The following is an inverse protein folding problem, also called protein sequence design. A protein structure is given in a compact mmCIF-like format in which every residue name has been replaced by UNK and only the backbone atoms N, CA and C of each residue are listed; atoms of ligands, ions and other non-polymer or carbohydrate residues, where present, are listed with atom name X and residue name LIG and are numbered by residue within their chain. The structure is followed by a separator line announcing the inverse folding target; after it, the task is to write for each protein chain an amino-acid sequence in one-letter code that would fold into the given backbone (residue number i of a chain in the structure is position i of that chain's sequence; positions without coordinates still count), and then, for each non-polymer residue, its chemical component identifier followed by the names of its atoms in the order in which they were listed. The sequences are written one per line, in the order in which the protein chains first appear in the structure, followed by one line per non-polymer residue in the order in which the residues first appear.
data_IF_520569402322
#
_entry.id   IF_520569402322
#
_cell.length_a   1.000
_cell.length_b   1.000
_cell.length_c   1.000
_cell.angle_alpha   90.00
_cell.angle_beta   90.00
_cell.angle_gamma   90.00
#
_symmetry.space_group_name_H-M   'P 1'
#
loop_
_entity.id
_entity.type
_entity.pdbx_description
1 polymer ?
#
# COMPACT_ATOMS: atom_id res chain seq x y z
N UNK A 1 13.41 26.87 8.82
CA UNK A 1 12.77 25.83 9.75
C UNK A 1 11.75 25.62 9.37
N UNK A 2 10.84 26.73 8.28
CA UNK A 2 9.40 26.67 8.16
C UNK A 2 9.10 25.69 6.89
N UNK A 3 9.89 24.59 5.93
CA UNK A 3 9.84 23.91 5.32
C UNK A 3 10.06 23.06 5.85
N UNK A 4 10.94 22.71 6.89
CA UNK A 4 11.06 21.12 7.44
C UNK A 4 10.12 20.66 8.17
N UNK A 5 9.26 21.55 9.03
CA UNK A 5 7.82 21.22 9.31
C UNK A 5 6.79 21.22 7.92
N UNK A 6 6.39 21.43 7.01
CA UNK A 6 6.14 21.36 5.99
C UNK A 6 6.15 19.66 5.41
N UNK A 7 7.54 20.02 5.13
CA UNK A 7 8.35 18.57 4.54
C UNK A 7 7.70 17.25 5.48
N UNK A 8 7.89 17.66 7.16
CA UNK A 8 7.98 16.31 8.14
C UNK A 8 6.10 16.27 7.88
N UNK A 9 5.10 16.87 7.36
CA UNK A 9 3.81 16.97 7.43
C UNK A 9 3.66 16.15 6.22
N UNK A 10 3.93 16.64 4.93
CA UNK A 10 3.64 15.73 3.66
C UNK A 10 4.69 14.33 3.88
N UNK A 11 5.84 14.28 4.28
CA UNK A 11 6.40 13.44 4.41
C UNK A 11 5.32 11.45 5.62
N UNK A 12 5.30 12.29 6.21
CA UNK A 12 4.20 11.48 7.19
C UNK A 12 2.69 11.13 6.69
N UNK A 13 2.22 12.39 5.77
CA UNK A 13 0.99 11.59 4.51
C UNK A 13 1.57 10.17 3.66
N UNK A 14 2.85 11.07 3.14
CA UNK A 14 3.08 9.94 1.80
C UNK A 14 3.65 8.26 2.59
N UNK A 15 4.11 8.70 3.73
CA UNK A 15 4.99 7.37 4.90
C UNK A 15 3.80 6.59 4.94
N UNK A 16 2.42 7.25 5.20
CA UNK A 16 1.53 6.91 5.78
C UNK A 16 0.73 5.49 4.66
N UNK A 17 0.63 6.72 3.38
CA UNK A 17 0.37 5.48 2.42
C UNK A 17 1.15 4.71 1.85
N UNK A 18 2.37 4.56 1.91
CA UNK A 18 3.16 3.46 1.86
C UNK A 18 2.77 2.51 2.60
N UNK A 19 3.28 2.73 3.90
CA UNK A 19 2.76 1.83 4.78
C UNK A 19 1.58 0.90 4.90
N UNK A 20 0.21 1.44 4.50
CA UNK A 20 -0.57 0.92 4.00
C UNK A 20 -0.62 -0.23 3.10
N UNK A 21 0.03 0.24 1.67
CA UNK A 21 0.31 -0.85 0.76
C UNK A 21 1.31 -1.62 1.47
N UNK A 22 2.47 -1.17 2.06
CA UNK A 22 3.64 -2.46 2.71
C UNK A 22 2.91 -3.41 3.53
N UNK A 23 1.74 -3.15 4.48
CA UNK A 23 1.34 -4.02 5.53
C UNK A 23 0.65 -4.67 4.31
N UNK A 24 -0.07 -4.74 3.33
CA UNK A 24 -0.54 -5.74 2.33
C UNK A 24 0.34 -6.54 1.68
N UNK A 25 1.51 -5.91 1.55
CA UNK A 25 3.08 -7.11 0.86
C UNK A 25 3.12 -7.67 1.76
N UNK A 26 3.76 -6.96 3.43
CA UNK A 26 4.00 -8.05 4.51
C UNK A 26 3.17 -9.15 5.01
N UNK A 27 2.19 -8.82 4.96
CA UNK A 27 0.92 -10.15 5.45
C UNK A 27 1.31 -11.07 4.61
N UNK A 28 0.63 -11.15 2.95
CA UNK A 28 1.46 -11.91 2.12
C UNK A 28 2.47 -12.77 2.45
N UNK A 29 3.06 -12.14 2.20
CA UNK A 29 4.71 -12.67 2.54
C UNK A 29 4.95 -13.29 3.48
N UNK A 30 4.79 -12.60 4.52
CA UNK A 30 4.70 -13.08 6.05
C UNK A 30 4.02 -14.85 6.24
N UNK A 31 3.05 -15.01 5.28
CA UNK A 31 2.64 -16.53 5.06
C UNK A 31 2.77 -17.54 4.50
N UNK A 32 3.47 -16.58 3.16
CA UNK A 32 3.38 -17.69 1.64
C UNK A 32 4.63 -17.12 1.54
N UNK A 33 5.43 -16.83 1.58
CA UNK A 33 6.83 -16.37 1.23
C UNK A 33 7.28 -16.14 0.02
N UNK A 34 6.19 -15.26 -0.50
CA UNK A 34 5.84 -14.75 -2.20
C UNK A 34 5.37 -13.71 -2.50
N UNK A 35 6.20 -12.99 -3.06
CA UNK A 35 5.99 -11.64 -3.61
C UNK A 35 4.87 -11.14 -4.50
N UNK A 36 3.67 -10.04 -3.95
CA UNK A 36 2.76 -10.49 -5.00
C UNK A 36 3.30 -9.15 -5.66
N UNK A 37 3.57 -8.70 -6.88
CA UNK A 37 3.48 -7.39 -7.47
C UNK A 37 3.14 -6.69 -7.98
N UNK A 38 1.30 -7.45 -8.32
CA UNK A 38 0.29 -7.24 -8.66
C UNK A 38 -0.55 -6.14 -7.38
N UNK A 39 0.39 -6.19 -6.21
CA UNK A 39 -0.08 -5.76 -5.29
C UNK A 39 -0.83 -4.34 -5.35
N UNK A 40 0.31 -3.52 -6.11
CA UNK A 40 0.05 -1.99 -6.54
C UNK A 40 -0.91 -1.98 -7.47
N UNK A 41 -1.32 -2.98 -8.30
CA UNK A 41 -1.91 -2.57 -9.58
C UNK A 41 -3.43 -2.52 -8.80
N UNK A 42 -3.44 -3.52 -7.49
CA UNK A 42 -4.89 -3.94 -6.54
C UNK A 42 -5.41 -2.10 -5.90
N UNK A 43 -4.11 -1.40 -5.86
CA UNK A 43 -4.32 -0.25 -4.88
C UNK A 43 -4.96 0.66 -6.21
N UNK A 44 -4.43 0.58 -7.76
CA UNK A 44 -4.87 1.21 -8.66
C UNK A 44 -6.41 0.86 -8.84
N UNK A 45 -6.99 -0.68 -8.85
CA UNK A 45 -8.38 -1.02 -9.12
C UNK A 45 -9.11 -0.51 -8.53
N UNK A 46 -8.66 0.02 -6.67
CA UNK A 46 -9.34 0.66 -6.14
C UNK A 46 -9.25 1.81 -6.18
N UNK A 47 -8.70 2.57 -6.25
CA UNK A 47 -8.63 4.44 -7.07
C UNK A 47 -9.53 4.19 -7.89
N UNK A 48 -9.27 3.47 -9.47
CA UNK A 48 -10.05 3.68 -9.99
C UNK A 48 -11.63 3.49 -10.07
N UNK A 49 -11.92 2.24 -9.45
CA UNK A 49 -13.26 1.99 -8.80
C UNK A 49 -13.79 3.43 -8.22
N UNK A 50 -13.62 3.40 -7.13
CA UNK A 50 -13.96 4.18 -6.71
C UNK A 50 -14.61 5.90 -7.05
N UNK A 51 -13.49 6.04 -8.24
CA UNK A 51 -13.13 7.39 -9.01
C UNK A 51 -14.95 7.24 -9.85
N UNK A 52 -15.16 5.93 -10.00
CA UNK A 52 -16.34 5.80 -11.33
C UNK A 52 -17.48 5.87 -10.19
N UNK A 53 -17.30 5.34 -9.22
CA UNK A 53 -18.50 4.89 -8.37
C UNK A 53 -18.66 6.60 -7.69
N UNK A 54 -17.73 7.33 -7.04
CA UNK A 54 -17.75 8.93 -7.16
C UNK A 54 -18.97 9.51 -8.04
N UNK A 55 -18.17 9.33 -9.52
CA UNK A 55 -18.87 10.02 -10.76
C UNK A 55 -20.09 9.51 -10.81
N UNK A 56 -20.90 8.22 -11.17
CA UNK A 56 -22.05 8.02 -11.04
C UNK A 56 -22.76 8.86 -10.17
N UNK A 57 -22.39 8.48 -8.74
CA UNK A 57 -23.24 8.82 -7.36
C UNK A 57 -23.41 10.63 -7.59
N UNK A 58 -22.47 11.37 -7.85
CA UNK A 58 -22.54 12.91 -8.33
C UNK A 58 -23.51 12.95 -8.93
N UNK A 59 -23.98 12.20 -10.21
CA UNK A 59 -24.61 12.21 -11.25
C UNK A 59 -25.97 12.01 -10.63
N UNK A 60 -26.50 10.55 -10.26
CA UNK A 60 -27.33 10.25 -9.55
C UNK A 60 -28.06 10.66 -8.35
N UNK A 61 -27.12 11.39 -7.29
CA UNK A 61 -28.24 11.58 -6.00
C UNK A 61 -27.01 13.02 -5.56
N UNK A 62 -27.15 13.89 -6.40
CA UNK A 62 -26.30 15.47 -6.24
C UNK A 62 -26.35 15.76 -4.99
N UNK A 63 -27.77 15.44 -3.90
CA UNK A 63 -27.78 15.93 -2.46
C UNK A 63 -27.27 15.23 -1.64
N UNK A 64 -26.65 14.14 -1.68
CA UNK A 64 -25.75 13.14 -0.54
C UNK A 64 -24.05 14.16 -0.29
N UNK A 65 -24.46 14.29 1.01
CA UNK A 65 -22.60 14.78 1.56
C UNK A 65 -21.54 14.45 0.92
N UNK A 66 -20.84 14.75 0.24
CA UNK A 66 -19.61 14.20 -0.39
C UNK A 66 -18.62 13.71 0.60
N UNK A 67 -18.62 13.22 2.00
CA UNK A 67 -17.96 12.26 2.75
C UNK A 67 -18.53 11.19 2.56
N UNK A 68 -19.89 11.22 3.01
CA UNK A 68 -20.51 9.98 2.52
C UNK A 68 -20.68 9.15 0.96
N UNK A 69 -20.85 10.17 0.12
CA UNK A 69 -20.60 9.09 -1.11
C UNK A 69 -18.74 8.90 -1.15
N UNK A 70 -17.79 9.48 -0.82
CA UNK A 70 -16.67 8.69 -0.38
C UNK A 70 -16.52 7.86 0.11
N UNK A 71 -16.91 7.38 1.28
CA UNK A 71 -17.76 6.52 1.93
C UNK A 71 -17.68 5.00 1.34
N UNK A 72 -18.95 5.01 0.83
CA UNK A 72 -19.89 4.20 -0.03
C UNK A 72 -18.93 4.07 -1.50
N UNK A 73 -18.22 4.62 -2.14
CA UNK A 73 -17.16 4.49 -2.99
C UNK A 73 -16.16 3.53 -2.22
N UNK A 74 -15.58 3.97 -1.15
CA UNK A 74 -14.48 3.16 -0.73
C UNK A 74 -15.16 1.37 -0.31
N UNK A 75 -16.48 1.72 -0.02
CA UNK A 75 -16.71 0.43 0.64
C UNK A 75 -16.69 -0.66 -0.94
N UNK A 76 -17.75 0.13 -1.41
CA UNK A 76 -17.50 -0.85 -2.87
C UNK A 76 -16.08 -0.81 -3.56
N UNK A 77 -15.19 -0.08 -3.35
CA UNK A 77 -13.68 0.00 -4.14
C UNK A 77 -13.08 -1.31 -3.10
N UNK A 78 -13.05 -1.75 -2.07
CA UNK A 78 -13.19 -2.26 -1.17
C UNK A 78 -13.01 -3.99 -1.54
N UNK A 79 -14.87 -3.80 -1.90
CA UNK A 79 -15.41 -5.35 -2.42
C UNK A 79 -14.84 -5.41 -3.81
N UNK A 80 -14.60 -4.36 -4.43
CA UNK A 80 -14.04 -5.24 -5.86
C UNK A 80 -12.50 -5.31 -5.75
N UNK A 81 -11.92 -4.54 -4.88
CA UNK A 81 -10.87 -5.07 -4.90
C UNK A 81 -10.20 -6.43 -3.93
N UNK A 82 -10.98 -6.11 -2.73
CA UNK A 82 -11.01 -8.09 -2.55
C UNK A 82 -11.63 -8.99 -3.17
N UNK A 83 -12.56 -8.86 -4.11
CA UNK A 83 -13.05 -9.80 -5.13
C UNK A 83 -11.92 -10.15 -6.04
N UNK A 84 -11.16 -9.26 -6.60
CA UNK A 84 -10.03 -9.23 -7.10
C UNK A 84 -8.66 -10.02 -7.15
N UNK A 85 -8.62 -9.82 -6.17
CA UNK A 85 -7.18 -10.24 -5.17
C UNK A 85 -8.11 -11.48 -4.95
N UNK A 86 -8.59 -11.88 -4.53
CA UNK A 86 -9.14 -13.64 -4.14
C UNK A 86 -8.92 -14.29 -5.71
N UNK A 87 -9.21 -13.57 -6.73
CA UNK A 87 -9.61 -14.37 -7.87
C UNK A 87 -7.93 -14.64 -8.13
N UNK A 88 -7.35 -13.60 -7.76
CA UNK A 88 -5.82 -13.84 -8.85
C UNK A 88 -5.27 -14.98 -7.35
N UNK A 89 -5.43 -14.68 -6.40
CA UNK A 89 -5.26 -15.87 -5.38
C UNK A 89 -5.38 -16.79 -5.61
N UNK A 90 -6.22 -17.78 -6.07
CA UNK A 90 -7.04 -18.65 -6.78
C UNK A 90 -6.83 -19.43 -7.71
N UNK A 91 -6.58 -18.50 -9.21
CA UNK A 91 -6.48 -18.75 -10.75
C UNK A 91 -4.89 -18.54 -10.29
N UNK A 92 -4.18 -17.66 -10.01
CA UNK A 92 -2.76 -17.43 -10.66
C UNK A 92 -1.81 -17.82 -9.48
N UNK A 93 -1.96 -17.73 -8.37
CA UNK A 93 -1.05 -18.26 -6.74
C UNK A 93 -0.91 -19.52 -6.66
N UNK A 94 -2.27 -19.68 -6.20
CA UNK A 94 -2.30 -21.25 -5.72
C UNK A 94 -2.00 -22.31 -6.39
N UNK A 95 -2.16 -22.50 -7.54
CA UNK A 95 -1.49 -23.49 -8.44
C UNK A 95 -0.38 -23.44 -8.59
N UNK A 96 0.69 -22.45 -8.49
CA UNK A 96 1.93 -21.83 -8.36
C UNK A 96 2.82 -22.51 -7.32
N UNK A 97 2.27 -22.43 -5.53
CA UNK A 97 2.59 -22.60 -4.29
C UNK A 97 3.68 -23.23 -4.47
N UNK A 98 3.75 -24.34 -5.02
CA UNK A 98 5.13 -25.87 -5.20
C UNK A 98 5.34 -25.68 -6.42
N UNK A 99 5.25 -25.07 -7.19
CA UNK A 99 6.35 -24.44 -8.18
C UNK A 99 7.86 -23.73 -7.71
N UNK A 100 8.92 -23.88 -8.42
CA UNK A 100 10.01 -23.11 -8.24
C UNK A 100 9.64 -21.52 -7.85
N UNK A 101 10.41 -21.02 -7.07
CA UNK A 101 10.31 -19.36 -6.66
C UNK A 101 9.89 -18.21 -8.10
N UNK A 102 10.77 -19.02 -9.17
CA UNK A 102 10.62 -17.87 -10.17
C UNK A 102 9.60 -17.80 -10.82
N UNK A 103 8.30 -19.42 -10.85
CA UNK A 103 7.19 -19.62 -11.69
C UNK A 103 5.97 -18.03 -11.12
N UNK A 104 6.04 -17.83 -9.65
CA UNK A 104 4.72 -17.16 -8.76
C UNK A 104 5.56 -15.63 -9.11
N UNK A 105 6.81 -15.76 -9.19
CA UNK A 105 7.12 -14.11 -9.74
C UNK A 105 6.78 -13.84 -10.84
N UNK A 106 7.32 -14.27 -12.10
CA UNK A 106 7.19 -14.18 -13.15
C UNK A 106 5.53 -14.00 -13.45
N UNK A 107 4.42 -14.57 -12.91
CA UNK A 107 3.20 -14.98 -12.81
C UNK A 107 3.08 -13.78 -12.43
N UNK A 108 3.24 -13.19 -11.59
CA UNK A 108 3.10 -11.50 -10.31
C UNK A 108 3.30 -10.38 -11.20
N UNK A 109 4.02 -10.51 -11.62
CA UNK A 109 4.54 -9.04 -12.86
C UNK A 109 3.40 -9.43 -14.56
N UNK A 110 3.15 -11.04 -14.61
CA UNK A 110 2.60 -11.12 -15.54
C UNK A 110 1.11 -10.29 -15.26
N UNK A 111 0.53 -11.13 -14.35
CA UNK A 111 -0.83 -10.44 -13.83
C UNK A 111 -0.59 -8.80 -13.74
N UNK A 112 0.50 -8.18 -12.89
CA UNK A 112 0.18 -6.86 -13.22
C UNK A 112 0.37 -6.02 -14.26
N UNK A 113 0.45 -6.59 -15.40
CA UNK A 113 0.80 -6.18 -16.67
C UNK A 113 -0.68 -6.32 -17.35
N UNK A 114 -1.32 -7.01 -17.04
CA UNK A 114 -2.42 -7.98 -17.44
C UNK A 114 -3.85 -6.98 -16.69
N UNK A 115 -3.59 -5.98 -15.83
CA UNK A 115 -4.25 -5.52 -14.80
C UNK A 115 -4.03 -4.02 -15.09
N UNK A 116 -2.87 -3.37 -15.50
CA UNK A 116 -2.53 -2.41 -16.35
C UNK A 116 -3.50 -1.69 -17.63
N UNK A 117 -2.90 -3.35 -18.29
CA UNK A 117 -3.84 -3.23 -19.71
C UNK A 117 -5.49 -3.32 -19.77
N UNK A 118 -6.15 -4.39 -18.79
CA UNK A 118 -7.65 -4.37 -18.59
C UNK A 118 -7.84 -2.66 -17.90
N UNK A 119 -6.94 -1.91 -17.52
CA UNK A 119 -7.47 -0.99 -16.28
C UNK A 119 -7.29 0.16 -18.05
N UNK A 120 -6.43 0.43 -18.40
CA UNK A 120 -6.32 1.24 -19.72
C UNK A 120 -7.48 0.81 -20.72
N UNK A 121 -7.56 -0.06 -20.97
CA UNK A 121 -8.95 -0.89 -21.85
C UNK A 121 -10.26 -0.37 -21.12
N UNK A 122 -10.71 -0.56 -19.68
CA UNK A 122 -12.12 0.03 -19.09
C UNK A 122 -11.86 1.56 -19.17
N UNK A 123 -11.28 1.96 -18.27
CA UNK A 123 -10.74 3.16 -18.02
C UNK A 123 -9.67 4.34 -18.98
N UNK A 124 -9.81 3.90 -20.01
CA UNK A 124 -8.97 4.89 -21.35
C UNK A 124 -7.90 5.00 -20.52
N UNK A 125 -6.64 5.84 -21.68
CA UNK A 125 -5.58 5.86 -21.00
C UNK A 125 -5.03 7.43 -20.47
N UNK A 126 -6.07 8.25 -20.23
CA UNK A 126 -6.38 9.31 -19.95
C UNK A 126 -6.34 9.94 -17.93
N UNK A 127 -5.46 10.26 -17.51
CA UNK A 127 -5.34 10.95 -16.57
C UNK A 127 -6.96 11.12 -15.92
N UNK A 128 -7.78 10.94 -14.97
CA UNK A 128 -8.73 11.25 -14.59
C UNK A 128 -8.82 11.91 -13.23
N UNK A 129 -9.63 13.27 -13.52
CA UNK A 129 -9.44 13.99 -12.36
C UNK A 129 -10.08 13.39 -10.98
N UNK A 130 -9.47 13.05 -10.00
CA UNK A 130 -10.02 12.81 -8.86
C UNK A 130 -11.33 13.74 -8.42
N UNK A 131 -12.22 13.87 -7.88
CA UNK A 131 -13.11 14.78 -7.27
C UNK A 131 -13.01 14.98 -5.83
N UNK A 132 -12.89 16.74 -5.67
CA UNK A 132 -12.28 16.72 -4.26
C UNK A 132 -13.61 17.02 -3.36
N UNK A 133 -13.78 16.22 -2.82
CA UNK A 133 -15.36 15.96 -1.88
C UNK A 133 -15.14 16.43 -0.36
N UNK A 134 -14.63 16.25 0.34
CA UNK A 134 -14.21 17.16 1.75
C UNK A 134 -13.40 18.86 1.15
N UNK A 135 -14.02 19.60 2.23
CA UNK A 135 -13.49 20.56 2.10
C UNK A 135 -12.32 21.27 2.00
N UNK A 136 -11.89 22.17 0.72
CA UNK A 136 -10.54 22.65 0.43
C UNK A 136 -9.76 23.51 1.69
N UNK A 137 -10.63 24.34 2.72
CA UNK A 137 -10.09 24.86 3.37
C UNK A 137 -8.87 23.96 4.32
N UNK A 138 -7.58 24.74 3.70
CA UNK A 138 -6.24 24.42 5.15
C UNK A 138 -6.17 25.06 6.72
N UNK A 139 -5.69 24.00 6.57
CA UNK A 139 -5.86 24.50 8.39
C UNK A 139 -4.02 24.90 8.67
N UNK A 140 -4.10 25.96 9.41
CA UNK A 140 -2.63 26.37 9.61
C UNK A 140 -1.80 26.01 10.87
N UNK A 141 -0.92 25.57 10.92
CA UNK A 141 -0.04 24.87 12.24
C UNK A 141 0.81 25.32 12.23
N UNK A 142 1.01 26.29 12.91
CA UNK A 142 2.10 27.64 12.86
C UNK A 142 2.76 28.15 11.31
N UNK A 143 4.12 27.90 10.83
CA UNK A 143 4.29 28.38 9.45
C UNK A 143 3.98 27.10 8.23
N UNK A 144 3.22 26.14 8.72
CA UNK A 144 2.96 24.95 7.69
C UNK A 144 1.21 24.67 7.94
N UNK A 145 1.02 24.18 6.71
CA UNK A 145 -0.34 23.89 6.13
C UNK A 145 -0.71 22.23 6.09
N UNK A 146 -1.80 22.26 6.44
CA UNK A 146 -2.41 20.66 6.35
C UNK A 146 -3.61 20.68 5.61
N UNK A 147 -3.81 19.84 5.17
CA UNK A 147 -5.24 19.58 4.29
C UNK A 147 -6.25 18.29 5.09
N UNK A 148 -8.08 18.83 5.04
CA UNK A 148 -8.46 18.09 5.28
C UNK A 148 -8.31 16.37 4.82
N UNK A 149 -7.93 16.15 3.74
CA UNK A 149 -7.17 14.94 3.38
C UNK A 149 -6.28 14.85 3.57
N UNK A 150 -5.35 15.18 4.03
CA UNK A 150 -3.91 14.79 4.78
C UNK A 150 -4.69 14.35 6.10
N UNK A 151 -5.30 15.05 6.94
CA UNK A 151 -5.68 14.79 8.35
C UNK A 151 -6.39 13.31 8.34
N UNK A 152 -7.01 13.07 6.89
CA UNK A 152 -8.07 11.99 6.41
C UNK A 152 -7.80 11.03 6.70
N UNK A 153 -6.25 10.93 5.39
CA UNK A 153 -5.05 9.78 5.38
C UNK A 153 -4.34 9.68 6.45
N UNK A 154 -4.13 10.25 7.55
CA UNK A 154 -3.12 9.75 8.56
C UNK A 154 -4.31 9.29 9.71
N UNK A 155 -5.59 9.28 9.76
CA UNK A 155 -6.48 8.92 10.17
C UNK A 155 -6.95 8.03 10.00
N UNK A 156 -7.12 7.29 8.83
CA UNK A 156 -7.80 6.08 7.73
C UNK A 156 -6.38 5.29 7.92
N UNK A 157 -5.19 5.32 8.00
CA UNK A 157 -4.02 4.91 7.87
C UNK A 157 -4.18 4.47 9.81
N UNK A 158 -4.01 5.06 10.57
CA UNK A 158 -3.97 5.36 12.14
C UNK A 158 -4.81 3.98 12.12
N UNK A 159 -6.43 3.85 11.76
CA UNK A 159 -7.27 2.64 11.92
C UNK A 159 -6.98 1.79 11.59
N UNK A 160 -6.55 1.64 10.36
CA UNK A 160 -6.84 0.53 9.58
C UNK A 160 -5.41 -0.27 10.05
N UNK A 161 -4.10 0.75 10.32
CA UNK A 161 -3.27 -0.05 10.97
C UNK A 161 -3.49 -1.06 12.71
N UNK A 162 -4.49 0.05 13.19
CA UNK A 162 -4.92 -0.57 15.15
C UNK A 162 -5.77 -1.39 14.75
N UNK A 163 -6.51 -1.59 13.56
CA UNK A 163 -7.69 -2.82 13.14
C UNK A 163 -6.66 -4.27 12.38
N UNK A 164 -5.88 -3.84 11.76
CA UNK A 164 -4.83 -4.74 11.45
C UNK A 164 -3.69 -5.40 12.67
N UNK A 165 -3.57 -4.54 13.49
CA UNK A 165 -2.23 -5.47 14.47
C UNK A 165 -3.41 -6.03 15.78
N UNK A 166 -4.97 -5.50 15.58
CA UNK A 166 -6.00 -6.48 16.45
C UNK A 166 -6.33 -7.19 15.88
N UNK A 167 -6.33 -7.68 14.76
CA UNK A 167 -7.13 -9.06 14.03
C UNK A 167 -6.14 -9.65 14.26
N UNK A 168 -4.61 -9.47 13.77
CA UNK A 168 -3.72 -10.17 13.98
C UNK A 168 -2.55 -10.80 14.85
N UNK A 169 -2.92 -10.17 16.43
CA UNK A 169 -2.89 -10.51 17.41
C UNK A 169 -3.77 -11.38 18.41
N UNK A 170 -4.82 -10.45 18.38
CA UNK A 170 -5.47 -10.84 19.46
C UNK A 170 -7.10 -12.16 18.63
N UNK A 171 -6.91 -11.93 17.28
CA UNK A 171 -7.91 -12.85 16.71
C UNK A 171 -7.91 -13.99 16.52
N UNK A 172 -9.05 -14.84 16.08
CA UNK A 172 -8.70 -16.36 15.86
C UNK A 172 -8.26 -16.49 14.28
N UNK A 173 -8.50 -15.95 13.59
CA UNK A 173 -7.89 -15.31 12.78
C UNK A 173 -6.48 -15.41 12.27
N UNK A 174 -5.98 -14.28 13.26
CA UNK A 174 -4.59 -14.38 13.26
C UNK A 174 -3.79 -15.02 13.50
N UNK A 175 -4.56 -15.77 14.79
CA UNK A 175 -3.66 -16.98 15.32
C UNK A 175 -3.55 -18.30 14.47
N UNK A 176 -4.45 -18.38 13.30
CA UNK A 176 -4.26 -19.50 12.05
C UNK A 176 -3.70 -18.72 11.30
N UNK A 177 -3.14 -17.65 11.33
CA UNK A 177 -2.16 -16.97 9.78
C UNK A 177 -0.96 -17.14 10.54
N UNK A 178 -0.52 -17.25 11.68
CA UNK A 178 1.07 -17.52 12.53
C UNK A 178 0.96 -18.68 12.48
N UNK A 179 0.62 -19.88 12.71
CA UNK A 179 0.47 -21.23 12.60
C UNK A 179 0.62 -21.90 11.26
N UNK A 180 -0.08 -21.03 9.91
CA UNK A 180 0.03 -21.29 8.66
C UNK A 180 1.46 -20.28 8.26
N UNK A 181 1.80 -19.75 8.70
CA UNK A 181 3.17 -18.76 8.58
C UNK A 181 4.49 -20.12 8.67
N UNK A 182 4.21 -20.51 10.06
CA UNK A 182 5.23 -21.31 10.91
C UNK A 182 5.50 -22.63 9.68
N UNK A 183 4.14 -23.35 10.10
CA UNK A 183 4.20 -24.60 8.75
C UNK A 183 2.67 -24.90 8.40
N UNK A 184 2.67 -24.56 7.26
CA UNK A 184 1.33 -25.27 7.06
C UNK A 184 0.87 -26.26 7.12
N UNK A 185 1.81 -27.26 6.99
CA UNK A 185 1.33 -28.87 7.15
C UNK A 185 0.91 -29.13 8.71
N UNK A 186 1.70 -28.64 9.69
CA UNK A 186 1.31 -29.00 11.02
C UNK A 186 0.08 -28.38 11.64
N UNK A 187 -0.42 -27.08 10.56
CA UNK A 187 -1.59 -25.92 11.10
C UNK A 187 -2.81 -26.97 10.37
N UNK A 188 -2.36 -27.47 9.29
CA UNK A 188 -3.24 -28.44 8.66
C UNK A 188 -4.03 -29.37 9.71
N UNK A 189 -2.90 -30.04 10.54
CA UNK A 189 -3.00 -31.55 11.21
C UNK A 189 -3.98 -31.10 12.30
N UNK A 190 -3.86 -29.51 13.05
CA UNK A 190 -4.11 -28.95 14.23
C UNK A 190 -5.79 -28.70 13.56
N UNK A 191 -6.21 -28.56 12.26
CA UNK A 191 -7.57 -28.12 12.03
C UNK A 191 -7.63 -26.68 11.12
N UNK A 192 -6.53 -26.35 11.42
CA UNK A 192 -6.71 -24.57 10.44
C UNK A 192 -6.88 -25.36 8.58
N UNK A 193 -7.23 -24.83 8.14
CA UNK A 193 -7.26 -24.79 6.91
C UNK A 193 -6.37 -23.76 6.08
N UNK A 194 -5.09 -23.76 5.67
CA UNK A 194 -4.52 -22.79 4.97
C UNK A 194 -4.57 -22.36 4.00
N UNK A 195 -5.54 -23.01 2.86
CA UNK A 195 -6.24 -22.42 1.75
C UNK A 195 -7.17 -21.08 2.26
N UNK A 196 -7.90 -21.47 3.38
CA UNK A 196 -8.63 -20.54 3.38
C UNK A 196 -7.85 -18.62 4.29
N UNK A 197 -7.21 -19.26 5.09
CA UNK A 197 -6.18 -18.62 5.58
C UNK A 197 -5.50 -17.55 4.45
N UNK A 198 -4.73 -18.22 3.82
CA UNK A 198 -3.77 -17.15 2.58
C UNK A 198 -5.29 -17.14 1.93
N UNK A 199 -6.31 -17.19 1.41
CA UNK A 199 -7.28 -16.67 0.68
C UNK A 199 -7.21 -15.13 1.77
N UNK A 200 -8.22 -15.12 2.84
CA UNK A 200 -8.50 -14.41 3.57
C UNK A 200 -7.24 -12.95 3.91
N UNK A 201 -5.93 -13.81 3.84
CA UNK A 201 -4.67 -12.69 4.19
C UNK A 201 -4.74 -11.66 2.67
N UNK A 202 -5.28 -12.56 1.30
CA UNK A 202 -5.03 -11.53 0.41
C UNK A 202 -5.87 -10.97 0.44
N UNK A 203 -7.35 -11.03 0.57
CA UNK A 203 -8.84 -10.46 1.21
C UNK A 203 -8.25 -8.94 1.73
N UNK A 204 -7.66 -9.04 3.04
CA UNK A 204 -7.24 -8.23 3.89
C UNK A 204 -6.51 -6.86 3.14
N UNK A 205 -5.10 -8.00 2.05
CA UNK A 205 -4.16 -7.22 2.19
C UNK A 205 -4.70 -6.21 1.06
N UNK A 206 -5.81 -6.61 -0.05
CA UNK A 206 -6.28 -6.00 -1.11
C UNK A 206 -7.16 -4.69 -0.51
N UNK A 207 -7.99 -5.52 0.60
CA UNK A 207 -8.13 -3.85 1.46
C UNK A 207 -8.01 -2.51 1.68
N UNK A 208 -6.55 -2.89 2.55
CA UNK A 208 -5.74 -2.39 2.33
C UNK A 208 -4.91 -1.50 1.58
N UNK A 209 -4.97 -2.47 0.12
CA UNK A 209 -4.60 -1.54 -0.90
C UNK A 209 -5.41 -0.71 -1.47
N UNK A 210 -6.74 -0.62 -1.33
CA UNK A 210 -7.73 -0.01 -2.31
C UNK A 210 -8.07 1.17 -1.41
N UNK A 211 -7.65 0.87 -0.24
CA UNK A 211 -8.10 1.99 0.74
C UNK A 211 -6.41 2.95 0.46
N UNK A 212 -5.79 2.47 0.30
CA UNK A 212 -4.47 3.33 -0.34
C UNK A 212 -4.51 3.90 -0.81
N UNK A 213 -5.11 2.88 -2.14
CA UNK A 213 -5.58 3.80 -3.51
C UNK A 213 -6.03 5.20 -3.49
N UNK A 214 -7.15 4.91 -2.88
CA UNK A 214 -8.07 6.46 -2.61
C UNK A 214 -7.62 7.24 -2.21
N UNK A 215 -6.77 7.00 -0.60
CA UNK A 215 -6.31 8.26 -0.23
C UNK A 215 -4.79 8.71 -1.01
N UNK A 216 -4.81 8.15 -1.69
CA UNK A 216 -3.53 8.55 -2.82
C UNK A 216 -3.90 9.33 -4.00
N UNK A 217 -5.23 8.58 -4.99
CA UNK A 217 -6.42 9.48 -5.79
C UNK A 217 -6.00 10.57 -4.59
N UNK A 218 -6.93 10.83 -3.48
CA UNK A 218 -7.54 11.52 -3.39
C UNK A 218 -6.63 13.18 -2.86
N UNK A 219 -5.21 12.89 -2.57
CA UNK A 219 -4.35 13.04 -2.24
C UNK A 219 -3.60 14.10 -2.61
N UNK A 220 -3.68 13.25 -4.19
CA UNK A 220 -2.55 14.02 -5.56
C UNK A 220 -3.98 14.48 -6.64
N UNK A 221 -5.07 14.68 -6.49
CA UNK A 221 -6.48 14.42 -7.56
C UNK A 221 -6.42 13.99 -8.91
N UNK A 222 -5.47 12.72 -8.81
CA UNK A 222 -5.45 12.09 -10.31
C UNK A 222 -5.49 10.77 -10.34
N UNK A 223 -5.91 9.92 -10.80
CA UNK A 223 -6.53 8.41 -10.89
C UNK A 223 -5.89 8.39 -12.15
N UNK A 224 -5.04 6.89 -12.46
CA UNK A 224 -4.65 6.57 -13.98
C UNK A 224 -4.57 5.12 -13.72
N UNK A 225 -4.39 4.66 -14.97
CA UNK A 225 -4.24 2.73 -15.05
C UNK A 225 -2.63 2.36 -14.72
N UNK A 226 -1.95 3.49 -14.59
CA UNK A 226 -0.55 3.15 -14.33
C UNK A 226 -0.34 3.18 -12.50
N UNK A 227 -0.85 4.22 -11.89
CA UNK A 227 -0.73 5.06 -11.20
C UNK A 227 0.23 3.64 -9.78
N UNK A 228 -0.69 2.16 -9.80
CA UNK A 228 0.05 1.73 -8.95
C UNK A 228 0.82 1.27 -8.88
N UNK A 229 1.73 1.08 -9.76
CA UNK A 229 3.29 0.60 -9.71
C UNK A 229 4.43 1.06 -9.07
N UNK A 230 4.76 2.52 -9.42
CA UNK A 230 5.96 3.04 -8.88
C UNK A 230 5.23 3.17 -7.01
N UNK A 231 4.39 3.54 -6.60
CA UNK A 231 3.61 3.26 -5.35
C UNK A 231 3.59 2.09 -4.53
N UNK A 232 3.58 1.25 -5.57
CA UNK A 232 3.57 -0.18 -5.24
C UNK A 232 4.75 -0.93 -5.09
N UNK A 233 5.47 -0.40 -6.15
CA UNK A 233 7.54 -0.42 -6.05
C UNK A 233 7.97 -0.23 -4.30
N UNK A 234 8.01 1.26 -4.36
CA UNK A 234 8.43 1.72 -3.00
C UNK A 234 7.77 1.12 -1.84
N UNK A 235 6.67 1.00 -1.62
CA UNK A 235 5.95 0.27 -0.78
C UNK A 235 6.46 -1.17 -0.23
N UNK A 236 6.76 -2.06 -1.53
CA UNK A 236 7.76 -3.03 -1.58
C UNK A 236 9.19 -2.96 -0.90
N UNK A 237 9.57 -1.82 -1.46
CA UNK A 237 11.00 -1.60 -0.64
C UNK A 237 11.08 -0.99 0.51
N UNK A 238 9.94 -0.64 1.38
CA UNK A 238 9.36 0.06 2.64
C UNK A 238 9.29 -1.26 3.43
N UNK A 239 8.71 -2.18 3.28
CA UNK A 239 8.81 -3.33 3.86
C UNK A 239 9.69 -3.92 3.66
N UNK A 240 10.30 -4.18 2.84
CA UNK A 240 11.66 -4.83 3.00
C UNK A 240 12.50 -4.12 4.15
N UNK A 241 12.79 -2.60 3.60
CA UNK A 241 13.26 -2.06 4.76
C UNK A 241 13.13 -1.75 6.44
N UNK A 242 11.84 -2.10 6.40
CA UNK A 242 11.77 -1.94 7.55
C UNK A 242 11.59 -3.77 8.32
N UNK A 243 11.70 -4.99 7.30
CA UNK A 243 11.80 -5.88 7.67
C UNK A 243 10.83 -7.02 7.51
N UNK A 244 10.90 -7.29 6.37
CA UNK A 244 10.12 -7.96 5.49
C UNK A 244 9.44 -9.05 6.64
N UNK A 245 7.77 -9.56 6.39
CA UNK A 245 7.17 -10.31 7.60
C UNK A 245 7.04 -9.53 8.57
N UNK A 246 7.51 -8.95 9.22
CA UNK A 246 7.24 -7.91 10.57
C UNK A 246 6.11 -6.84 10.19
N UNK A 247 5.07 -6.82 10.68
CA UNK A 247 4.33 -5.72 10.07
C UNK A 247 4.28 -4.68 10.94
N UNK A 248 4.72 -4.46 12.00
CA UNK A 248 5.39 -3.66 12.55
C UNK A 248 6.69 -2.47 12.17
N UNK A 249 7.62 -3.41 11.51
CA UNK A 249 8.58 -3.17 10.39
C UNK A 249 7.85 -2.63 9.41
N UNK A 250 7.53 -2.95 8.70
CA UNK A 250 6.57 -2.60 7.32
C UNK A 250 5.93 -1.19 7.23
N UNK A 251 5.20 -0.70 8.54
CA UNK A 251 4.70 0.44 9.03
C UNK A 251 5.96 1.80 9.12
N UNK A 252 6.95 1.18 10.05
CA UNK A 252 8.15 2.11 10.34
C UNK A 252 8.99 2.59 9.05
N UNK A 253 9.23 1.24 7.93
CA UNK A 253 9.48 1.09 6.81
C UNK A 253 8.72 2.26 6.05
N UNK A 254 7.63 1.97 5.77
CA UNK A 254 6.97 3.09 4.87
C UNK A 254 6.46 4.51 5.45
N UNK A 255 7.02 4.82 6.79
CA UNK A 255 7.09 6.33 7.25
C UNK A 255 7.99 6.97 7.36
N UNK A 256 9.08 6.19 7.24
CA UNK A 256 10.80 6.58 7.32
C UNK A 256 10.86 6.77 5.31
N UNK A 257 10.31 5.67 5.07
CA UNK A 257 10.59 5.93 3.51
C UNK A 257 9.94 7.52 2.96
N UNK A 258 8.68 7.84 3.35
CA UNK A 258 7.84 8.64 3.09
C UNK A 258 8.40 10.14 3.62
N UNK A 259 9.06 9.92 4.78
CA UNK A 259 9.58 11.41 5.08
C UNK A 259 11.26 11.38 4.63
N UNK A 260 11.75 10.49 4.18
CA UNK A 260 12.90 10.53 3.31
C UNK A 260 12.88 11.27 1.62
N UNK A 261 11.76 10.45 1.07
CA UNK A 261 11.12 11.53 -0.17
C UNK A 261 11.16 12.63 0.24
N UNK A 262 10.27 13.15 0.94
CA UNK A 262 9.38 14.42 1.29
C UNK A 262 10.99 15.27 1.76
N UNK A 263 11.56 15.05 2.48
CA UNK A 263 12.81 15.64 2.83
C UNK A 263 13.48 16.21 1.46
N UNK A 264 14.17 14.77 1.19
CA UNK A 264 14.66 14.90 0.46
C UNK A 264 14.22 15.95 -0.71
N UNK A 265 12.78 15.68 -1.65
CA UNK A 265 12.79 16.75 -2.86
C UNK A 265 13.01 18.09 -1.94
N UNK A 266 12.60 18.47 -0.56
CA UNK A 266 12.28 19.34 -0.91
C UNK A 266 13.78 20.61 -0.44
N UNK A 267 14.89 19.70 -0.07
CA UNK A 267 16.25 19.96 0.02
C UNK A 267 17.02 19.76 -1.03
N UNK A 268 16.88 18.90 -2.00
CA UNK A 268 17.92 18.39 -2.85
C UNK A 268 18.32 19.69 -3.39
N UNK A 269 17.36 20.18 -3.90
CA UNK A 269 17.16 21.36 -5.29
C UNK A 269 18.69 22.55 -4.23
N UNK A 270 18.26 22.82 -2.83
CA UNK A 270 19.27 24.00 -2.11
C UNK A 270 20.68 23.39 -2.25
N UNK A 271 20.69 21.67 -1.79
CA UNK A 271 21.82 20.74 -1.77
C UNK A 271 23.06 20.96 -2.88
N UNK A 272 22.53 21.06 -4.11
CA UNK A 272 23.09 20.61 -5.22
C UNK A 272 23.15 22.12 -6.01
N UNK A 273 22.75 22.98 -5.38
CA UNK A 273 23.26 24.43 -6.21
C UNK A 273 22.17 24.25 -7.77
N UNK A 274 20.66 23.24 -7.67
CA UNK A 274 19.86 23.46 -8.62
C UNK A 274 20.07 22.31 -9.85
N UNK A 275 21.02 21.48 -9.29
CA UNK A 275 21.51 20.46 -10.84
C UNK A 275 20.62 19.67 -10.51
N UNK A 276 19.76 19.29 -9.03
CA UNK A 276 19.18 17.63 -9.06
C UNK A 276 17.63 18.18 -8.83
N UNK A 277 16.83 18.64 -9.47
CA UNK A 277 15.38 18.50 -8.81
C UNK A 277 14.58 17.79 -7.56
N UNK A 278 13.38 18.09 -8.17
CA UNK A 278 12.10 17.10 -7.18
C UNK A 278 12.30 15.79 -8.25
N UNK A 279 12.41 15.75 -9.57
CA UNK A 279 12.41 14.76 -10.56
C UNK A 279 13.21 13.36 -9.59
N UNK A 280 14.18 14.42 -9.31
CA UNK A 280 15.51 12.85 -8.40
C UNK A 280 15.42 12.52 -6.97
N UNK A 281 14.10 12.73 -6.52
CA UNK A 281 13.72 12.52 -4.78
C UNK A 281 14.00 11.00 -5.04
N UNK A 282 12.85 9.95 -6.12
CA UNK A 282 13.21 8.72 -5.98
C UNK A 282 14.26 7.99 -5.79
N UNK A 283 15.56 8.88 -6.96
CA UNK A 283 16.64 8.39 -6.40
C UNK A 283 17.12 8.22 -5.68
N UNK A 284 16.83 9.60 -5.01
CA UNK A 284 17.68 9.80 -3.18
C UNK A 284 17.14 8.51 -2.32
N UNK A 285 15.91 8.58 -2.62
CA UNK A 285 15.40 7.64 -1.61
C UNK A 285 15.54 6.25 -1.78
N UNK A 286 15.71 5.82 -3.24
CA UNK A 286 16.24 4.69 -3.32
C UNK A 286 18.19 3.92 -2.72
N UNK A 287 18.61 5.21 -2.93
CA UNK A 287 19.70 5.71 -2.72
C UNK A 287 20.01 4.73 -1.33
N UNK A 288 19.45 6.24 -0.36
CA UNK A 288 19.28 5.77 1.38
C UNK A 288 18.99 4.47 1.22
N UNK A 289 18.30 3.70 0.39
CA UNK A 289 17.83 2.23 0.99
C UNK A 289 18.65 1.43 0.49
N UNK A 290 19.33 1.36 0.00
CA UNK A 290 20.55 0.81 -0.74
C UNK A 290 21.02 0.23 0.42
N UNK A 291 21.73 1.85 1.16
CA UNK A 291 22.89 1.96 1.99
C UNK A 291 22.52 1.28 3.40
N UNK A 292 21.11 1.48 3.63
CA UNK A 292 20.67 1.27 4.91
C UNK A 292 20.45 -0.40 4.73
N UNK A 293 20.22 -1.07 3.33
CA UNK A 293 20.17 -2.51 3.59
C UNK A 293 21.50 -3.45 3.38
N UNK A 294 22.45 -2.16 3.24
CA UNK A 294 23.94 -2.72 2.77
C UNK A 294 24.36 -2.63 4.32
N UNK A 295 23.86 -2.43 5.36
CA UNK A 295 24.33 -2.27 6.48
C UNK A 295 23.83 -2.88 7.53
N UNK A 296 22.20 -3.48 7.31
CA UNK A 296 21.38 -3.87 7.59
C UNK A 296 20.75 -4.91 7.17
N UNK A 297 20.91 -5.68 6.32
CA UNK A 297 20.20 -7.12 5.68
C UNK A 297 19.02 -6.90 5.91
N UNK A 298 19.07 -7.31 7.41
CA UNK A 298 17.59 -7.83 8.18
C UNK A 298 16.63 -7.06 7.97
N UNK A 299 17.15 -5.68 7.66
CA UNK A 299 15.86 -4.46 7.80
C UNK A 299 16.07 -3.94 9.25
N UNK A 300 14.92 -2.87 9.26
CA UNK A 300 15.23 -2.14 10.37
C UNK A 300 14.50 -3.00 12.09
N UNK A 301 13.64 -3.71 11.61
CA UNK A 301 13.06 -4.41 12.48
C UNK A 301 13.03 -5.64 12.41
N UNK A 302 13.66 -6.17 11.43
CA UNK A 302 13.83 -8.30 10.57
C UNK A 302 14.12 -8.65 11.64
N UNK A 303 13.57 -10.20 11.93
CA UNK A 303 14.07 -11.15 13.18
C UNK A 303 15.23 -11.33 12.02
N UNK A 304 16.69 -11.70 13.24
CA UNK A 304 18.16 -12.52 12.59
C UNK A 304 17.78 -13.83 12.24
N UNK A 305 17.53 -14.27 11.32
CA UNK A 305 17.31 -15.75 10.87
C UNK A 305 18.76 -15.94 11.82
N UNK A 306 18.50 -16.89 12.73
CA UNK A 306 19.68 -17.40 13.67
C UNK A 306 20.10 -18.52 12.68
N UNK A 307 21.47 -18.27 11.89
CA UNK A 307 22.02 -19.35 11.03
C UNK A 307 21.99 -20.68 12.30
N UNK A 308 21.13 -21.62 11.76
CA UNK A 308 20.90 -22.77 12.07
C UNK A 308 22.09 -23.62 11.68
N UNK A 309 23.43 -23.46 11.90
CA UNK A 309 24.79 -24.54 11.81
C UNK A 309 24.02 -25.84 11.71
#
# INVERSE_FOLDING_TARGET
MDILLQQIINGLVLGSMYALIALGYTMVYGIIQLINFAHGEVLMVGALTSWSCIGLMQEAMPYLPGWLILLIAAIIACVVAASLNFVIEKVAYRPLRNSPRLAPLITAIGVSILLQTLAMIIWKPNYKAYPTLLSSTPYEIGTAVITPTQILVLVVTAIALATLMYLVNYTRLGRAMRATAENPRVAALMGVKPDMVISATFIIGAVLAAIAGIMYASNYGTAHHTMGFLPGLKAFTAAVFGGIGNLAGAVVGGLLLGLIESIGSGYIGDLTGGVLGSQYTDIFAFIVLIIILTLRPSGLLGERVADRA
#
